data_IF_560084624342
#
_entry.id   IF_560084624342
#
_cell.length_a   1.000
_cell.length_b   1.000
_cell.length_c   1.000
_cell.angle_alpha   90.00
_cell.angle_beta   90.00
_cell.angle_gamma   90.00
#
_symmetry.space_group_name_H-M   'P 1'
#
loop_
_entity.id
_entity.type
_entity.pdbx_description
1 polymer ?
#
# COMPACT_ATOMS: atom_id res chain seq x y z
N UNK A 1 -9.88 0.51 -26.71
CA UNK A 1 -10.02 0.10 -25.11
C UNK A 1 -9.06 1.17 -24.31
N UNK A 2 -9.56 2.09 -23.28
CA UNK A 2 -8.39 2.72 -22.23
C UNK A 2 -7.92 1.25 -21.36
N UNK A 3 -6.75 1.61 -21.44
CA UNK A 3 -6.48 0.38 -20.54
C UNK A 3 -6.68 0.57 -18.67
N UNK A 4 -7.35 0.04 -18.61
CA UNK A 4 -7.97 0.24 -16.93
C UNK A 4 -6.23 -0.22 -15.83
N UNK A 5 -5.48 0.80 -16.19
CA UNK A 5 -4.05 0.11 -16.24
C UNK A 5 -3.64 1.17 -14.72
N UNK A 6 -3.68 0.59 -13.42
CA UNK A 6 -3.57 1.38 -12.36
C UNK A 6 -1.89 0.97 -11.73
N UNK A 7 -1.00 1.79 -11.89
CA UNK A 7 0.30 1.75 -11.64
C UNK A 7 0.59 1.69 -9.84
N UNK A 8 0.18 1.10 -9.10
CA UNK A 8 0.38 1.23 -7.68
C UNK A 8 1.53 0.79 -6.58
N UNK A 9 2.11 1.32 -6.26
CA UNK A 9 3.42 0.44 -6.06
C UNK A 9 3.09 -0.15 -4.37
N UNK A 10 3.09 -1.00 -4.18
CA UNK A 10 2.38 -1.14 -2.90
C UNK A 10 4.01 -1.64 -1.94
N UNK A 11 3.91 -0.94 -1.00
CA UNK A 11 4.90 -1.12 0.10
C UNK A 11 4.56 -2.07 1.33
N UNK A 12 5.67 -2.92 1.85
CA UNK A 12 5.52 -3.42 3.30
C UNK A 12 5.47 -1.93 4.27
N UNK A 13 4.02 -2.61 5.45
CA UNK A 13 4.05 -1.56 6.33
C UNK A 13 4.90 -1.79 7.64
N UNK A 14 5.68 -2.72 7.36
CA UNK A 14 6.70 -2.47 8.53
C UNK A 14 8.02 -1.88 8.18
N UNK A 15 8.61 -2.37 6.77
CA UNK A 15 9.90 -2.08 6.63
C UNK A 15 10.17 -1.19 5.31
N UNK A 16 8.93 -0.89 4.59
CA UNK A 16 8.92 0.12 3.26
C UNK A 16 9.77 -0.71 2.22
N UNK A 17 9.80 -2.12 1.90
CA UNK A 17 9.97 -2.52 1.09
C UNK A 17 8.85 -2.66 0.34
N UNK A 18 9.36 -2.38 -1.15
CA UNK A 18 8.72 -2.45 -2.60
C UNK A 18 8.52 -4.39 -2.54
N UNK A 19 7.07 -4.62 -2.13
CA UNK A 19 6.22 -5.66 -2.37
C UNK A 19 6.16 -6.24 -3.86
N UNK A 20 5.04 -5.89 -4.56
CA UNK A 20 4.86 -5.50 -5.68
C UNK A 20 4.57 -4.41 -6.60
N UNK A 21 3.71 -4.58 -7.76
CA UNK A 21 3.31 -3.36 -8.02
C UNK A 21 1.49 -4.18 -8.77
N UNK A 22 0.56 -3.62 -7.51
CA UNK A 22 -0.55 -3.61 -8.28
C UNK A 22 -0.61 -2.60 -9.55
N UNK A 23 -1.23 -3.29 -10.83
CA UNK A 23 -1.36 -2.97 -12.17
C UNK A 23 -3.13 -3.04 -12.56
N UNK A 24 -3.76 -4.34 -12.19
CA UNK A 24 -5.09 -4.38 -12.36
C UNK A 24 -6.17 -3.57 -11.46
N UNK A 25 -7.34 -3.11 -11.73
CA UNK A 25 -8.35 -2.83 -10.92
C UNK A 25 -8.77 -3.94 -9.62
N UNK A 26 -8.20 -4.68 -9.62
CA UNK A 26 -8.25 -5.36 -8.34
C UNK A 26 -8.69 -5.28 -7.29
N UNK A 27 -9.66 -5.91 -6.30
CA UNK A 27 -10.14 -5.35 -4.90
C UNK A 27 -9.75 -6.47 -4.12
N UNK A 28 -10.17 -6.26 -2.66
CA UNK A 28 -9.45 -7.26 -1.62
C UNK A 28 -8.86 -7.24 -0.85
N UNK A 29 -8.57 -8.09 0.34
CA UNK A 29 -7.57 -7.36 0.95
C UNK A 29 -7.08 -9.45 0.99
N UNK A 30 -5.21 -9.29 0.97
CA UNK A 30 -4.71 -10.49 0.81
C UNK A 30 -3.61 -10.22 1.80
N UNK A 31 -3.05 -11.24 2.35
CA UNK A 31 -2.01 -11.96 3.50
C UNK A 31 -0.89 -12.08 2.61
N UNK A 32 0.31 -12.12 2.92
CA UNK A 32 1.73 -12.18 2.17
C UNK A 32 2.99 -12.16 2.90
N UNK A 33 4.06 -12.42 2.67
CA UNK A 33 5.07 -12.49 3.76
C UNK A 33 6.36 -11.49 3.01
N UNK A 34 6.51 -10.61 3.45
CA UNK A 34 7.62 -9.55 3.09
C UNK A 34 8.44 -10.41 2.84
N UNK A 35 9.64 -10.16 1.69
CA UNK A 35 10.78 -11.05 1.54
C UNK A 35 11.86 -10.41 1.94
N UNK A 36 11.66 -9.13 2.35
CA UNK A 36 13.22 -8.54 3.54
C UNK A 36 12.65 -8.68 4.93
N UNK A 37 11.60 -8.17 5.65
CA UNK A 37 11.79 -8.08 6.97
C UNK A 37 11.05 -9.80 7.21
N UNK A 38 10.67 -10.69 6.63
CA UNK A 38 9.87 -11.82 6.55
C UNK A 38 8.67 -12.00 7.91
N UNK A 39 7.93 -10.53 8.18
CA UNK A 39 6.33 -10.66 8.58
C UNK A 39 5.53 -11.15 7.57
N UNK A 40 4.81 -11.42 7.88
CA UNK A 40 3.18 -11.38 7.09
C UNK A 40 2.29 -9.91 7.03
N UNK A 41 2.23 -9.69 6.16
CA UNK A 41 1.37 -8.47 5.79
C UNK A 41 0.47 -8.43 5.18
N UNK A 42 -0.64 -7.55 5.41
CA UNK A 42 -1.99 -7.38 5.31
C UNK A 42 -2.61 -6.28 4.67
N UNK A 43 -2.15 -6.14 3.28
CA UNK A 43 -2.28 -5.47 1.97
C UNK A 43 -4.09 -5.48 1.51
N UNK A 44 -4.39 -3.96 1.61
CA UNK A 44 -6.02 -3.75 1.40
C UNK A 44 -5.19 -3.33 -0.50
N UNK A 45 -5.72 -3.95 -1.67
CA UNK A 45 -6.19 -3.91 -3.07
C UNK A 45 -6.83 -2.63 -3.79
N UNK A 46 -7.93 -2.48 -2.37
CA UNK A 46 -9.08 -1.08 -2.82
C UNK A 46 -8.24 -0.22 -3.29
N UNK A 47 -7.25 0.23 -3.08
CA UNK A 47 -6.49 1.33 -3.57
C UNK A 47 -6.19 1.69 -4.95
N UNK A 48 -7.68 3.39 -4.98
CA UNK A 48 -7.40 3.58 -6.85
C UNK A 48 -6.64 4.86 -6.96
N UNK A 49 -5.78 5.19 -8.11
CA UNK A 49 -4.91 6.29 -8.52
C UNK A 49 -5.97 7.33 -8.64
N UNK A 50 -6.16 8.60 -8.46
CA UNK A 50 -6.93 9.66 -8.53
C UNK A 50 -8.47 9.68 -8.06
N UNK A 51 -8.63 8.98 -7.00
CA UNK A 51 -9.79 9.04 -5.93
C UNK A 51 -9.41 9.40 -4.55
N UNK A 52 -8.24 9.90 -4.18
CA UNK A 52 -7.75 10.03 -3.10
C UNK A 52 -6.62 11.90 -3.05
N UNK A 53 -7.75 12.71 -2.98
CA UNK A 53 -6.82 14.07 -3.33
C UNK A 53 -6.45 14.57 -2.23
N UNK A 54 -6.43 14.31 -0.76
CA UNK A 54 -6.00 14.00 0.40
C UNK A 54 -5.73 13.22 1.24
N UNK A 55 -4.82 12.41 2.23
CA UNK A 55 -4.87 11.32 2.76
C UNK A 55 -4.51 12.44 4.51
N UNK A 56 -5.18 12.70 5.43
CA UNK A 56 -5.04 13.23 7.18
C UNK A 56 -4.01 11.90 7.44
N UNK A 57 -2.70 12.30 7.46
CA UNK A 57 -1.87 11.39 8.37
C UNK A 57 -1.29 11.83 10.23
N UNK A 58 -2.25 11.33 11.05
CA UNK A 58 -2.50 11.72 12.52
C UNK A 58 -0.64 11.60 12.38
N UNK A 59 0.26 12.31 12.45
CA UNK A 59 1.57 12.33 13.61
C UNK A 59 1.58 12.34 14.80
N UNK A 60 1.74 11.16 15.38
CA UNK A 60 1.81 11.16 16.82
C UNK A 60 3.00 11.58 17.26
N UNK A 61 3.26 13.23 17.21
CA UNK A 61 4.56 13.95 17.55
C UNK A 61 4.97 13.55 18.97
N UNK A 62 5.34 12.28 19.40
CA UNK A 62 6.04 12.52 20.71
C UNK A 62 7.02 13.25 20.37
N UNK A 63 7.15 14.20 20.75
CA UNK A 63 8.17 15.60 20.69
C UNK A 63 8.84 15.19 22.48
N UNK A 64 9.49 14.07 22.60
CA UNK A 64 10.30 14.10 24.38
C UNK A 64 11.07 15.44 24.72
N UNK A 65 10.42 15.72 25.40
CA UNK A 65 10.75 16.97 26.37
C UNK A 65 12.78 17.33 26.13
#
# INVERSE_FOLDING_TARGET
>A
MKSLEQKIIVRCKNCGWRIFDKVTMTTGVIELKCPNCHRVVEVDLSLRKGTVKYRLTRSSNRANN
#
